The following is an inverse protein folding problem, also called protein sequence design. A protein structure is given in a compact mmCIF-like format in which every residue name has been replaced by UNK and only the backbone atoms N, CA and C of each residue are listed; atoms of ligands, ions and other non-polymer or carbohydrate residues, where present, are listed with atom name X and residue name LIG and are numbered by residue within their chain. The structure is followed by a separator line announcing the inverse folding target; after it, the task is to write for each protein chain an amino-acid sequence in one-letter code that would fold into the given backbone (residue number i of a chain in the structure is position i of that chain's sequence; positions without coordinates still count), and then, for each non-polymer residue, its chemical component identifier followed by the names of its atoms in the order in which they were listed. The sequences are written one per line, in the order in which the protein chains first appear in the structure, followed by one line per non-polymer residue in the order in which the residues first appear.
data_IF_404920160931
#
_entry.id   IF_404920160931
#
_cell.length_a   1.000
_cell.length_b   1.000
_cell.length_c   1.000
_cell.angle_alpha   90.00
_cell.angle_beta   90.00
_cell.angle_gamma   90.00
#
_symmetry.space_group_name_H-M   'P 1'
#
loop_
_entity.id
_entity.type
_entity.pdbx_description
1 polymer ?
#
# COMPACT_ATOMS: atom_id res chain seq x y z
N UNK A 1 -1.07 1.83 20.59
CA UNK A 1 -1.71 1.30 19.53
C UNK A 1 -2.47 1.92 18.64
N UNK A 2 -1.43 2.03 16.96
CA UNK A 2 -2.28 2.83 15.68
C UNK A 2 -3.47 1.45 15.74
N UNK A 3 -4.39 2.29 15.96
CA UNK A 3 -5.80 2.17 15.40
C UNK A 3 -5.98 1.44 13.40
N UNK A 4 -6.39 0.35 13.29
CA UNK A 4 -6.77 0.18 12.06
C UNK A 4 -7.91 0.76 11.11
N UNK A 5 -7.26 0.84 9.87
CA UNK A 5 -8.17 1.58 9.07
C UNK A 5 -9.79 0.98 9.21
N UNK A 6 -11.06 1.87 8.97
CA UNK A 6 -11.99 0.96 8.82
C UNK A 6 -12.48 0.15 8.03
N UNK A 7 -12.95 -1.19 8.48
CA UNK A 7 -13.48 -2.45 7.74
C UNK A 7 -14.24 -2.04 7.09
N UNK A 8 -15.02 -1.37 6.68
CA UNK A 8 -15.91 -0.61 5.41
C UNK A 8 -15.27 -0.17 4.00
N UNK A 9 -14.48 0.65 4.66
CA UNK A 9 -13.45 1.61 3.52
C UNK A 9 -12.13 0.14 3.01
N UNK A 10 -11.63 -0.65 4.09
CA UNK A 10 -11.31 -2.20 3.46
C UNK A 10 -11.52 -2.67 2.51
N UNK A 11 -13.03 -3.06 2.78
CA UNK A 11 -14.06 -3.86 2.14
C UNK A 11 -14.23 -3.33 1.05
N UNK A 12 -14.43 -1.69 0.98
CA UNK A 12 -14.66 -1.28 -1.08
C UNK A 12 -13.61 -1.15 -1.57
N UNK A 13 -12.19 -1.46 -1.17
CA UNK A 13 -11.20 -1.87 -1.94
C UNK A 13 -11.38 -3.47 -2.52
N UNK A 14 -11.80 -4.10 -2.10
CA UNK A 14 -12.13 -5.24 -2.49
C UNK A 14 -12.76 -5.65 -3.45
N UNK A 15 -14.01 -5.07 -3.27
CA UNK A 15 -15.04 -4.68 -4.33
C UNK A 15 -14.69 -3.18 -5.57
N UNK A 16 -14.02 -2.69 -5.19
CA UNK A 16 -12.76 -1.84 -6.40
C UNK A 16 -11.63 -2.89 -7.47
N UNK A 17 -11.38 -3.72 -6.91
CA UNK A 17 -10.47 -5.11 -6.74
C UNK A 17 -10.91 -5.33 -8.25
N UNK A 18 -12.32 -6.21 -7.83
CA UNK A 18 -13.20 -6.66 -8.72
C UNK A 18 -13.54 -6.49 -10.11
N UNK A 19 -13.96 -5.30 -10.01
CA UNK A 19 -14.25 -4.13 -11.01
C UNK A 19 -12.89 -3.76 -11.57
N UNK A 20 -11.95 -4.12 -11.06
CA UNK A 20 -10.61 -3.29 -12.16
C UNK A 20 -10.40 -5.19 -12.61
N UNK A 21 -10.90 -5.93 -11.89
CA UNK A 21 -10.56 -7.38 -13.02
C UNK A 21 -11.51 -7.37 -13.64
N UNK A 22 -12.80 -7.51 -14.03
CA UNK A 22 -13.58 -7.50 -15.12
C UNK A 22 -14.00 -5.78 -15.98
N UNK A 23 -13.18 -5.50 -15.38
CA UNK A 23 -13.20 -3.94 -16.61
C UNK A 23 -12.40 -4.36 -17.53
N UNK A 24 -12.92 -3.87 -19.10
CA UNK A 24 -12.34 -4.27 -20.46
C UNK A 24 -10.91 -3.37 -20.58
N UNK A 25 -10.47 -4.06 -21.67
CA UNK A 25 -9.19 -3.45 -21.97
C UNK A 25 -9.24 -2.09 -22.26
N UNK A 26 -7.96 -1.44 -21.74
CA UNK A 26 -8.07 0.58 -21.82
C UNK A 26 -9.36 0.71 -20.72
N UNK A 27 -9.81 0.19 -20.31
CA UNK A 27 -11.06 1.32 -19.10
C UNK A 27 -10.12 1.36 -18.27
N UNK A 28 -9.78 2.28 -17.98
CA UNK A 28 -9.57 2.62 -16.18
C UNK A 28 -9.56 3.20 -14.95
N UNK A 29 -11.58 3.48 -15.56
CA UNK A 29 -12.67 3.97 -14.64
C UNK A 29 -12.21 3.11 -13.11
N UNK A 30 -12.15 1.74 -13.04
CA UNK A 30 -12.11 1.02 -12.18
C UNK A 30 -10.54 1.51 -11.30
N UNK A 31 -9.67 1.37 -12.11
CA UNK A 31 -8.29 1.29 -11.28
C UNK A 31 -8.12 2.59 -10.62
N UNK A 32 -8.81 3.95 -11.43
CA UNK A 32 -8.88 4.94 -10.50
C UNK A 32 -9.33 5.34 -9.52
N UNK A 33 -10.73 4.79 -9.40
CA UNK A 33 -11.30 4.54 -8.38
C UNK A 33 -10.80 3.85 -7.29
N UNK A 34 -10.09 3.13 -7.60
CA UNK A 34 -8.94 1.84 -6.79
C UNK A 34 -8.39 2.47 -5.66
N UNK A 35 -7.28 3.65 -6.67
CA UNK A 35 -5.85 4.81 -5.54
C UNK A 35 -6.92 5.86 -5.21
N UNK A 36 -7.79 5.85 -5.64
CA UNK A 36 -8.55 7.39 -4.78
C UNK A 36 -9.46 6.77 -3.47
N UNK A 37 -9.61 5.39 -3.75
CA UNK A 37 -10.03 4.70 -2.17
C UNK A 37 -8.93 4.25 -1.51
N UNK A 38 -8.33 4.06 -2.05
CA UNK A 38 -6.62 4.12 -1.31
C UNK A 38 -5.86 5.43 -0.95
N UNK A 39 -6.32 6.43 -1.43
CA UNK A 39 -5.65 8.04 -0.65
C UNK A 39 -6.83 8.32 0.25
N UNK A 40 -8.03 7.54 0.61
CA UNK A 40 -9.27 8.26 1.85
C UNK A 40 -8.80 7.06 3.07
N UNK A 41 -7.80 6.32 3.09
CA UNK A 41 -7.43 5.40 4.08
C UNK A 41 -6.75 6.32 5.21
N UNK A 42 -6.83 6.00 6.22
CA UNK A 42 -6.58 6.97 7.48
C UNK A 42 -4.87 7.27 7.62
N UNK A 43 -4.41 5.48 7.37
CA UNK A 43 -3.61 5.28 7.65
C UNK A 43 -2.56 4.20 6.30
N UNK A 44 -1.71 4.20 5.93
CA UNK A 44 -0.96 2.54 5.09
C UNK A 44 -0.18 1.94 6.14
N UNK A 45 -0.01 0.95 6.32
CA UNK A 45 0.67 -0.20 6.99
C UNK A 45 1.97 -0.68 6.22
N UNK A 46 2.79 -1.13 6.66
CA UNK A 46 4.17 -1.60 5.89
C UNK A 46 4.27 -2.90 6.84
N UNK A 47 5.21 -4.01 6.42
CA UNK A 47 6.17 -4.62 7.14
C UNK A 47 7.22 -4.16 6.99
N UNK A 48 8.01 -3.93 8.64
CA UNK A 48 8.92 -3.85 8.72
C UNK A 48 10.22 -4.59 8.45
N UNK A 49 11.37 -4.24 7.95
CA UNK A 49 12.36 -4.70 7.91
C UNK A 49 13.39 -4.12 8.49
N UNK A 50 14.67 -4.47 8.52
CA UNK A 50 15.26 -4.06 9.31
C UNK A 50 15.81 -3.82 10.70
N UNK A 51 16.61 -2.84 11.35
CA UNK A 51 16.61 -2.73 12.92
C UNK A 51 15.45 -2.34 13.65
N UNK A 52 15.03 -2.19 14.84
CA UNK A 52 13.67 -2.11 15.62
C UNK A 52 13.89 -0.19 15.39
N UNK A 53 15.46 0.24 15.66
CA UNK A 53 15.37 1.83 15.89
C UNK A 53 15.23 2.42 14.16
N UNK A 54 15.28 1.74 12.94
CA UNK A 54 15.27 2.31 11.46
C UNK A 54 14.55 1.13 10.67
N UNK A 55 13.23 1.07 10.98
CA UNK A 55 12.77 0.07 10.40
C UNK A 55 12.24 0.62 8.64
N UNK A 56 12.51 -0.05 7.97
CA UNK A 56 12.33 0.10 6.30
C UNK A 56 10.94 -0.74 6.07
N UNK A 57 9.93 -0.43 4.66
CA UNK A 57 9.12 -1.05 4.69
C UNK A 57 9.59 -1.80 3.35
N UNK A 58 9.52 -3.06 3.75
CA UNK A 58 9.45 -4.20 2.57
C UNK A 58 9.03 -3.99 1.23
N UNK A 59 9.90 -4.13 0.40
CA UNK A 59 9.64 -4.20 -1.12
C UNK A 59 9.99 -5.27 -1.45
N UNK A 60 9.17 -5.97 -2.44
CA UNK A 60 9.45 -6.84 -3.61
C UNK A 60 9.96 -6.59 -4.90
N UNK A 61 10.91 -7.32 -5.23
CA UNK A 61 11.15 -7.36 -6.67
C UNK A 61 10.37 -7.53 -7.65
N UNK A 62 10.61 -6.62 -8.75
CA UNK A 62 9.24 -6.65 -9.85
C UNK A 62 10.45 -6.16 -11.51
N UNK A 63 10.09 -6.58 -12.01
CA UNK A 63 10.45 -6.46 -13.87
C UNK A 63 11.16 -5.14 -13.64
N UNK A 64 10.23 -3.78 -13.50
CA UNK A 64 10.32 -2.69 -13.39
C UNK A 64 11.45 -1.82 -12.34
N UNK A 65 11.51 -3.00 -11.38
CA UNK A 65 12.12 -2.11 -10.32
C UNK A 65 12.07 -2.61 -8.21
N UNK A 66 12.59 -2.23 -7.99
CA UNK A 66 11.62 -2.64 -6.76
C UNK A 66 10.57 -1.87 -5.97
N UNK A 67 9.28 -2.78 -5.87
CA UNK A 67 8.41 -2.27 -5.44
C UNK A 67 7.59 -2.37 -3.90
N UNK A 68 7.63 -1.45 -2.89
CA UNK A 68 7.46 -1.24 -1.64
C UNK A 68 5.63 -1.87 -1.50
N UNK A 69 5.62 -2.95 -0.49
CA UNK A 69 4.48 -3.04 -0.17
C UNK A 69 3.80 -2.28 0.90
N UNK A 70 2.95 -1.53 0.49
CA UNK A 70 1.64 -1.02 0.87
C UNK A 70 0.24 -2.03 1.39
N UNK A 71 0.03 -2.15 2.95
CA UNK A 71 -0.99 -2.47 2.94
C UNK A 71 -2.65 -1.54 3.65
N UNK A 72 -3.67 -2.23 3.29
CA UNK A 72 -4.79 -0.92 3.81
C UNK A 72 -5.36 -1.19 5.03
N UNK A 73 -4.49 -2.56 5.65
CA UNK A 73 -4.81 -2.55 7.12
C UNK A 73 -3.56 -3.56 7.64
N UNK A 74 -3.96 -3.31 9.25
CA UNK A 74 -2.98 -4.10 9.42
C UNK A 74 -3.10 -5.75 10.26
N UNK A 75 -4.25 -6.15 9.78
CA UNK A 75 -5.02 -7.41 9.48
C UNK A 75 -4.20 -8.19 7.86
N UNK A 76 -4.33 -7.20 7.22
CA UNK A 76 -3.82 -7.97 5.63
C UNK A 76 -2.20 -7.89 5.85
N UNK A 77 -1.83 -6.84 5.77
CA UNK A 77 0.04 -6.88 6.60
C UNK A 77 -0.01 -8.11 7.43
N UNK A 78 -0.33 -8.41 8.25
CA UNK A 78 -0.36 -9.86 8.96
C UNK A 78 -0.35 -10.72 8.37
N UNK A 79 -1.31 -10.99 7.03
CA UNK A 79 -1.64 -11.96 6.48
C UNK A 79 -0.46 -12.24 5.47
N UNK A 80 -0.91 -11.12 4.95
CA UNK A 80 0.99 -11.00 3.54
C UNK A 80 1.89 -11.65 4.68
N UNK A 81 2.32 -11.17 5.38
CA UNK A 81 3.92 -11.11 5.80
C UNK A 81 4.18 -13.10 6.50
N UNK A 82 2.63 -13.46 6.64
CA UNK A 82 2.69 -14.73 6.96
C UNK A 82 3.10 -15.62 5.64
N UNK A 83 2.52 -15.05 4.67
CA UNK A 83 2.59 -15.72 3.17
C UNK A 83 3.97 -15.30 2.52
N UNK A 84 4.32 -14.34 3.06
CA UNK A 84 5.54 -14.25 2.27
C UNK A 84 6.97 -14.79 3.45
N UNK A 85 6.74 -15.52 4.33
CA UNK A 85 7.28 -16.06 5.28
C UNK A 85 8.48 -14.87 5.88
N UNK A 86 7.95 -13.92 6.41
CA UNK A 86 8.56 -12.28 6.92
C UNK A 86 7.71 -12.48 8.58
N UNK A 87 7.51 -13.11 8.80
CA UNK A 87 6.92 -13.46 9.94
C UNK A 87 8.25 -13.25 10.91
N UNK A 88 8.90 -13.59 12.62
CA UNK A 88 9.59 -14.01 13.38
C UNK A 88 9.53 -15.16 13.56
N UNK A 89 10.18 -16.18 13.98
CA UNK A 89 10.06 -17.78 13.56
C UNK A 89 9.69 -17.94 15.18
N UNK A 90 10.01 -16.89 16.45
CA UNK A 90 9.83 -17.30 17.78
C UNK A 90 8.44 -17.09 18.03
N UNK A 91 8.28 -16.17 17.56
CA UNK A 91 6.61 -15.24 17.80
C UNK A 91 5.50 -15.34 16.91
N UNK A 92 5.78 -15.77 15.64
CA UNK A 92 4.75 -16.06 14.48
C UNK A 92 4.42 -14.75 14.12
N UNK A 93 5.15 -13.94 14.24
CA UNK A 93 4.18 -11.83 14.29
C UNK A 93 5.25 -11.50 13.43
N UNK A 94 4.44 -10.25 12.61
CA UNK A 94 4.84 -9.76 11.64
C UNK A 94 5.50 -8.74 12.48
N UNK A 95 7.01 -7.65 12.12
CA UNK A 95 7.05 -6.22 12.99
C UNK A 95 6.31 -5.22 12.07
N UNK A 96 5.14 -4.59 12.55
CA UNK A 96 4.32 -3.47 11.44
C UNK A 96 4.42 -2.16 11.96
N UNK A 97 4.60 -1.25 10.79
CA UNK A 97 4.32 0.08 11.26
C UNK A 97 3.23 0.85 10.03
N UNK A 98 2.94 1.88 10.77
CA UNK A 98 2.14 2.34 9.66
C UNK A 98 2.60 4.00 9.53
N UNK A 99 2.06 4.95 8.68
CA UNK A 99 1.97 5.94 8.16
C UNK A 99 0.96 6.63 7.99
N UNK A 100 0.62 7.58 8.85
CA UNK A 100 -0.69 8.56 8.66
C UNK A 100 -0.76 9.20 7.17
N UNK A 101 -2.17 9.30 6.66
CA UNK A 101 -2.46 9.88 5.05
C UNK A 101 -2.48 11.48 5.80
N UNK A 102 -2.13 12.40 4.65
CA UNK A 102 -1.42 12.10 3.20
C UNK A 102 0.01 12.33 3.77
N UNK A 103 0.65 11.90 4.78
CA UNK A 103 1.83 12.16 4.65
C UNK A 103 2.56 10.55 4.38
N UNK A 104 2.17 9.32 4.01
CA UNK A 104 2.17 8.18 3.25
C UNK A 104 2.81 8.01 1.63
N UNK A 105 2.22 9.43 1.88
CA UNK A 105 2.71 9.67 0.40
C UNK A 105 3.76 10.49 -0.36
N UNK A 106 4.56 11.19 0.89
CA UNK A 106 5.68 11.56 0.75
C UNK A 106 6.75 10.64 1.37
N UNK A 107 6.47 10.27 2.59
CA UNK A 107 7.36 8.90 3.03
C UNK A 107 7.43 7.55 1.75
N UNK A 108 6.71 7.11 0.99
CA UNK A 108 7.06 6.16 -0.21
C UNK A 108 8.20 6.74 -0.47
N UNK A 109 7.60 7.96 -1.60
CA UNK A 109 8.64 9.03 -2.17
C UNK A 109 9.44 9.06 -1.92
N UNK A 110 9.88 8.87 -0.90
CA UNK A 110 11.51 9.43 -0.69
C UNK A 110 12.23 8.38 -1.10
N UNK A 111 11.88 6.84 -0.75
CA UNK A 111 12.83 5.72 -1.24
C UNK A 111 12.85 5.89 -3.23
N UNK A 112 12.42 7.04 -3.57
CA UNK A 112 12.73 7.00 -5.37
C UNK A 112 14.35 7.19 -5.48
N UNK A 113 14.60 8.07 -4.51
CA UNK A 113 16.41 7.84 -4.32
C UNK A 113 17.25 6.89 -3.93
N UNK A 114 16.20 5.94 -3.25
CA UNK A 114 17.15 4.43 -3.30
C UNK A 114 16.62 3.33 -4.66
N UNK A 115 16.20 3.77 -5.79
CA UNK A 115 15.97 3.31 -6.85
C UNK A 115 14.59 2.13 -6.28
N UNK A 116 13.72 2.39 -5.81
CA UNK A 116 12.20 2.16 -5.52
C UNK A 116 11.63 2.77 -6.97
N UNK A 117 10.90 1.86 -7.46
CA UNK A 117 9.80 2.10 -8.73
C UNK A 117 8.80 2.97 -8.34
N UNK A 118 7.90 1.76 -7.16
CA UNK A 118 6.55 2.35 -7.15
C UNK A 118 6.51 1.71 -5.65
N UNK A 119 5.13 1.58 -5.84
CA UNK A 119 4.41 0.50 -4.77
C UNK A 119 3.38 0.01 -5.25
N UNK A 120 3.04 -1.20 -4.11
CA UNK A 120 1.99 -2.33 -4.55
C UNK A 120 1.10 -2.26 -3.29
N UNK A 121 -0.25 -2.42 -3.84
CA UNK A 121 -1.31 -2.47 -2.55
C UNK A 121 -1.95 -3.74 -2.05
N UNK A 122 -1.73 -4.23 -1.07
CA UNK A 122 -1.69 -5.76 -0.49
C UNK A 122 -1.42 -6.62 -1.01
N UNK A 123 -0.15 -6.58 -1.57
CA UNK A 123 0.58 -7.67 -2.05
C UNK A 123 0.98 -9.19 -1.11
N UNK A 124 0.15 -10.14 -1.42
CA UNK A 124 0.10 -10.55 -2.80
C UNK A 124 -1.25 -10.52 -2.85
N UNK A 125 -2.45 -10.63 -2.30
CA UNK A 125 -3.47 -10.44 -2.56
C UNK A 125 -4.07 -9.66 -3.32
N UNK A 126 -4.10 -8.32 -3.27
CA UNK A 126 -4.54 -7.14 -4.81
C UNK A 126 -3.22 -7.14 -5.59
N UNK A 127 -2.43 -6.44 -5.43
CA UNK A 127 -1.56 -6.62 -6.30
C UNK A 127 -1.21 -5.21 -6.80
N UNK A 128 -1.92 -4.75 -6.97
CA UNK A 128 -2.28 -3.35 -7.98
C UNK A 128 -1.09 -2.44 -7.72
N UNK A 129 -0.54 -1.37 -8.16
CA UNK A 129 0.41 -0.95 -8.37
C UNK A 129 0.32 0.43 -8.71
N UNK A 130 0.98 1.19 -8.28
CA UNK A 130 1.32 2.85 -8.96
C UNK A 130 2.64 2.77 -9.39
N UNK A 131 3.53 3.99 -10.14
CA UNK A 131 5.01 4.10 -10.13
C UNK A 131 4.95 5.29 -8.58
N UNK A 132 5.80 5.46 -8.38
CA UNK A 132 6.46 6.66 -7.56
C UNK A 132 6.48 7.91 -8.60
N UNK A 133 6.17 7.99 -10.04
CA UNK A 133 6.17 9.19 -10.62
C UNK A 133 4.88 9.43 -10.53
N UNK A 134 3.94 8.91 -10.55
CA UNK A 134 2.77 9.28 -10.60
C UNK A 134 1.70 9.35 -9.56
N UNK A 135 2.98 9.34 -8.34
CA UNK A 135 2.30 9.72 -6.86
C UNK A 135 1.49 11.36 -6.86
N UNK A 136 2.25 11.95 -7.31
CA UNK A 136 2.01 13.63 -7.59
C UNK A 136 0.33 13.58 -8.05
N UNK A 137 -0.26 12.78 -8.79
CA UNK A 137 -1.85 12.48 -9.12
C UNK A 137 -2.40 11.68 -8.05
N UNK A 138 -2.21 11.12 -6.79
CA UNK A 138 -2.97 10.76 -5.48
C UNK A 138 -2.64 12.44 -4.70
N UNK A 139 -1.74 12.99 -4.67
CA UNK A 139 -1.73 14.80 -4.07
C UNK A 139 -2.84 15.28 -4.49
N UNK A 140 -3.16 15.36 -5.75
CA UNK A 140 -3.55 16.53 -6.43
C UNK A 140 -5.39 15.88 -5.81
N UNK A 141 -5.36 14.57 -5.94
CA UNK A 141 -6.54 14.26 -5.73
C UNK A 141 -7.15 14.22 -3.89
N UNK A 142 -6.27 14.30 -3.15
CA UNK A 142 -6.48 14.73 -1.57
C UNK A 142 -6.67 16.38 -1.41
N UNK A 143 -5.93 17.18 -2.36
CA UNK A 143 -6.32 18.64 -2.03
C UNK A 143 -7.20 19.19 -2.72
N UNK A 144 -7.51 18.57 -3.86
CA UNK A 144 -8.66 18.67 -4.65
C UNK A 144 -9.89 18.23 -4.03
N UNK A 145 -10.26 17.45 -3.05
CA UNK A 145 -11.65 17.39 -2.26
C UNK A 145 -11.54 18.38 -1.40
N UNK A 146 -10.86 19.34 -1.04
CA UNK A 146 -11.40 19.96 0.08
C UNK A 146 -11.39 21.26 -0.45
N UNK A 147 -12.26 21.70 -2.20
CA UNK A 147 -12.81 22.34 -2.38
C UNK A 147 -14.46 22.25 -2.90
#
# INVERSE_FOLDING_TARGET
MTRDNDPETVAELDRLDAAVKAAPAGDTTAQIALWRQVTALEHWFFIARGSADSPRPYAVAAEQGPMICLYSSAARADEAARTLGLVDPQSGAASLFSVPMPAAIDYVASFGKAGVFGVTLDHPRLGHYIPLANLGLLKGWIEGAGQ
#
